data_IF_737020674973
#
_entry.id   IF_737020674973
#
_cell.length_a   1.000
_cell.length_b   1.000
_cell.length_c   1.000
_cell.angle_alpha   90.00
_cell.angle_beta   90.00
_cell.angle_gamma   90.00
#
_symmetry.space_group_name_H-M   'P 1'
#
loop_
_entity.id
_entity.type
_entity.pdbx_description
1 polymer ?
#
# COMPACT_ATOMS: atom_id res chain seq x y z
N UNK A 1 91.71 -11.05 -34.83
CA UNK A 1 91.45 -10.40 -33.11
C UNK A 1 89.86 -9.54 -33.72
N UNK A 2 88.93 -10.28 -33.84
CA UNK A 2 87.58 -9.43 -34.21
C UNK A 2 86.84 -8.89 -32.77
N UNK A 3 86.90 -7.37 -32.81
CA UNK A 3 86.06 -6.90 -32.20
C UNK A 3 84.66 -7.09 -31.68
N UNK A 4 84.33 -7.30 -30.59
CA UNK A 4 83.22 -7.81 -29.43
C UNK A 4 81.91 -6.80 -30.49
N UNK A 5 81.56 -8.41 -30.92
CA UNK A 5 80.01 -6.96 -31.56
C UNK A 5 78.98 -6.52 -30.39
N UNK A 6 79.08 -5.15 -30.15
CA UNK A 6 77.96 -4.85 -29.11
C UNK A 6 76.23 -5.03 -29.17
N UNK A 7 75.98 -6.03 -30.13
CA UNK A 7 74.65 -5.97 -30.44
C UNK A 7 74.43 -7.44 -29.87
N UNK A 8 75.30 -8.04 -28.97
CA UNK A 8 75.37 -8.97 -28.32
C UNK A 8 74.65 -9.37 -26.93
N UNK A 9 74.30 -7.82 -26.89
CA UNK A 9 74.13 -7.12 -25.51
C UNK A 9 73.08 -6.66 -25.57
N UNK A 10 71.85 -7.10 -26.59
CA UNK A 10 70.52 -6.91 -26.35
C UNK A 10 69.71 -7.88 -26.09
N UNK A 11 69.60 -7.90 -24.58
CA UNK A 11 69.09 -8.72 -23.72
C UNK A 11 67.69 -8.72 -23.79
N UNK A 12 67.07 -9.52 -24.39
CA UNK A 12 65.42 -9.78 -23.82
C UNK A 12 65.12 -9.55 -23.28
N UNK A 13 64.04 -8.14 -23.58
CA UNK A 13 62.91 -7.72 -22.74
C UNK A 13 61.85 -8.51 -22.56
N UNK A 14 62.25 -9.46 -21.91
CA UNK A 14 60.96 -9.73 -21.43
C UNK A 14 59.85 -8.83 -20.68
N UNK A 15 58.47 -8.92 -21.84
CA UNK A 15 57.38 -8.34 -21.64
C UNK A 15 56.26 -9.04 -19.86
N UNK A 16 56.44 -8.20 -19.31
CA UNK A 16 55.81 -8.26 -18.29
C UNK A 16 54.25 -8.94 -18.86
N UNK A 17 54.39 -11.07 -18.62
CA UNK A 17 53.29 -11.31 -18.75
C UNK A 17 51.99 -10.06 -18.28
N UNK A 18 50.63 -10.46 -19.51
CA UNK A 18 49.42 -9.35 -18.96
C UNK A 18 48.89 -9.94 -17.80
N UNK A 19 48.64 -9.03 -16.89
CA UNK A 19 47.81 -9.37 -15.66
C UNK A 19 47.16 -10.03 -15.46
N UNK A 20 47.04 -11.02 -15.56
CA UNK A 20 45.86 -11.99 -15.67
C UNK A 20 45.25 -11.26 -14.84
N UNK A 21 43.27 -10.78 -14.94
CA UNK A 21 42.93 -10.17 -14.15
C UNK A 21 41.99 -11.08 -13.65
N UNK A 22 42.73 -11.38 -12.26
CA UNK A 22 42.40 -12.58 -10.88
C UNK A 22 42.94 -12.24 -9.72
N UNK A 23 42.61 -12.84 -8.71
CA UNK A 23 40.45 -13.04 -8.67
C UNK A 23 40.27 -11.28 -7.93
N UNK A 24 38.89 -11.32 -8.74
CA UNK A 24 38.42 -9.72 -8.23
C UNK A 24 38.51 -9.78 -6.70
N UNK A 25 39.56 -8.93 -6.11
CA UNK A 25 39.58 -9.05 -4.49
C UNK A 25 38.49 -9.26 -3.62
N UNK A 26 38.69 -10.00 -2.83
CA UNK A 26 37.29 -10.81 -2.39
C UNK A 26 36.37 -9.73 -1.48
N UNK A 27 36.62 -8.53 -1.11
CA UNK A 27 35.88 -7.66 -0.86
C UNK A 27 34.45 -6.86 -2.27
N UNK A 28 35.02 -7.60 -3.41
CA UNK A 28 34.14 -7.44 -4.34
C UNK A 28 33.03 -8.63 -4.15
N UNK A 29 33.14 -9.22 -3.47
CA UNK A 29 31.98 -10.28 -2.99
C UNK A 29 30.96 -9.94 -1.90
N UNK A 30 31.51 -9.19 -0.79
CA UNK A 30 30.76 -8.63 0.01
C UNK A 30 30.29 -7.16 -0.48
N UNK A 31 30.89 -6.91 -1.35
CA UNK A 31 29.89 -5.48 -2.30
C UNK A 31 28.63 -6.11 -2.93
N UNK A 32 29.10 -7.11 -3.73
CA UNK A 32 28.00 -7.70 -4.11
C UNK A 32 26.98 -8.65 -3.17
N UNK A 33 27.11 -9.08 -2.27
CA UNK A 33 26.14 -9.07 -1.07
C UNK A 33 25.50 -8.26 -0.21
N UNK A 34 26.07 -7.54 -0.30
CA UNK A 34 25.33 -5.94 0.51
C UNK A 34 25.01 -5.43 -0.41
N UNK A 35 25.00 -5.32 -1.94
CA UNK A 35 24.08 -4.78 -2.99
C UNK A 35 22.89 -5.65 -3.44
N UNK A 36 23.25 -7.23 -3.03
CA UNK A 36 21.82 -8.09 -2.99
C UNK A 36 21.40 -7.91 -2.50
N UNK A 37 21.95 -7.86 -0.54
CA UNK A 37 20.77 -7.67 0.40
C UNK A 37 20.17 -6.36 0.59
N UNK A 38 20.82 -5.42 0.35
CA UNK A 38 20.03 -4.08 0.04
C UNK A 38 18.88 -3.91 -1.21
N UNK A 39 19.21 -4.59 -2.37
CA UNK A 39 18.10 -4.31 -3.19
C UNK A 39 16.84 -5.74 -2.75
N UNK A 40 17.24 -6.66 -2.07
CA UNK A 40 16.35 -7.77 -1.95
C UNK A 40 15.73 -7.03 -0.72
N UNK A 41 15.97 -5.94 0.08
CA UNK A 41 15.46 -5.23 1.15
C UNK A 41 14.73 -4.49 0.68
N UNK A 42 15.18 -4.07 0.00
CA UNK A 42 14.56 -2.76 -0.92
C UNK A 42 13.17 -2.81 -1.65
N UNK A 43 13.34 -4.21 -2.15
CA UNK A 43 12.57 -4.74 -2.95
C UNK A 43 11.09 -5.44 -2.23
N UNK A 44 11.47 -5.69 -0.96
CA UNK A 44 10.69 -6.13 -0.03
C UNK A 44 10.00 -4.90 0.77
N UNK A 45 10.46 -3.70 0.88
CA UNK A 45 10.26 -2.49 1.69
C UNK A 45 9.08 -2.02 0.62
N UNK A 46 9.40 -1.91 -0.33
CA UNK A 46 8.85 -1.65 -1.66
C UNK A 46 7.32 -2.48 -2.24
N UNK A 47 7.57 -3.57 -1.78
CA UNK A 47 6.19 -4.74 -2.11
C UNK A 47 5.31 -3.96 -0.75
N UNK A 48 6.21 -4.04 0.41
CA UNK A 48 5.33 -3.93 1.53
C UNK A 48 4.53 -2.94 1.22
N UNK A 49 4.92 -1.69 1.45
CA UNK A 49 4.01 -0.67 1.00
C UNK A 49 3.58 -0.07 -0.24
N UNK A 50 3.88 -0.84 -1.44
CA UNK A 50 2.67 -1.11 -2.78
C UNK A 50 1.62 -1.88 -1.56
N UNK A 51 1.76 -2.76 -1.05
CA UNK A 51 0.83 -4.10 -0.79
C UNK A 51 -0.51 -3.19 0.07
N UNK A 52 0.09 -2.21 1.19
CA UNK A 52 -0.39 -1.53 1.87
C UNK A 52 -1.41 -0.61 1.04
N UNK A 53 -0.83 0.19 0.03
CA UNK A 53 -1.58 1.03 -0.71
C UNK A 53 -2.18 0.59 -1.81
N UNK A 54 -2.08 -0.69 -2.37
CA UNK A 54 -2.65 -1.25 -3.53
C UNK A 54 -4.36 -1.39 -2.74
N UNK A 55 -4.90 -2.10 -1.74
CA UNK A 55 -6.36 -2.16 -1.13
C UNK A 55 -7.03 -0.84 -0.90
N UNK A 56 -6.01 0.48 -0.86
CA UNK A 56 -6.80 2.07 -0.32
C UNK A 56 -7.19 2.20 -1.76
N UNK A 57 -6.19 1.86 -2.89
CA UNK A 57 -6.02 2.58 -4.28
C UNK A 57 -7.95 1.62 -4.72
N UNK A 58 -7.29 -0.05 -4.63
CA UNK A 58 -8.77 -0.32 -5.20
C UNK A 58 -9.68 0.21 -4.32
N UNK A 59 -9.93 0.19 -3.16
CA UNK A 59 -11.16 0.80 -2.44
C UNK A 59 -11.91 2.08 -3.28
N UNK A 60 -10.26 3.13 -3.13
CA UNK A 60 -11.12 4.77 -3.58
C UNK A 60 -11.76 4.34 -5.42
N UNK A 61 -10.96 3.85 -5.84
CA UNK A 61 -11.83 3.23 -7.53
C UNK A 61 -13.23 2.65 -7.23
N UNK A 62 -13.21 1.85 -6.68
CA UNK A 62 -14.61 1.31 -6.45
C UNK A 62 -15.33 2.43 -5.73
N UNK A 63 -15.05 2.91 -4.63
CA UNK A 63 -15.75 4.25 -4.64
C UNK A 63 -16.35 5.03 -5.65
N UNK A 64 -15.18 5.47 -6.57
CA UNK A 64 -15.53 6.30 -7.68
C UNK A 64 -16.32 5.42 -8.63
N UNK A 65 -16.04 4.46 -8.71
CA UNK A 65 -17.20 3.51 -9.90
C UNK A 65 -18.58 3.53 -9.57
N UNK A 66 -19.09 3.20 -7.90
CA UNK A 66 -20.44 3.31 -7.55
C UNK A 66 -21.04 4.82 -7.45
N UNK A 67 -20.09 6.04 -7.22
CA UNK A 67 -20.83 7.17 -7.61
C UNK A 67 -21.20 7.36 -9.05
N UNK A 68 -20.35 6.64 -10.14
CA UNK A 68 -21.16 7.03 -11.40
C UNK A 68 -21.89 5.73 -11.49
N UNK A 69 -21.96 4.64 -11.31
CA UNK A 69 -22.76 4.02 -11.63
C UNK A 69 -24.51 4.33 -11.13
N UNK A 70 -24.09 4.57 -9.75
CA UNK A 70 -25.77 5.04 -8.84
C UNK A 70 -25.97 6.44 -9.04
N UNK A 71 -25.65 7.27 -10.23
CA UNK A 71 -25.71 8.53 -9.80
C UNK A 71 -26.98 8.72 -9.65
N UNK A 72 -27.99 8.37 -10.24
CA UNK A 72 -29.44 8.78 -10.02
C UNK A 72 -30.60 7.78 -9.00
N UNK A 73 -29.37 6.73 -8.10
CA UNK A 73 -30.31 5.96 -7.08
C UNK A 73 -29.18 5.98 -5.77
N UNK A 74 -29.83 7.15 -5.05
CA UNK A 74 -28.93 7.58 -3.77
C UNK A 74 -29.16 6.46 -2.50
N UNK A 75 -30.14 5.96 -2.06
CA UNK A 75 -30.94 4.67 -1.60
C UNK A 75 -29.70 3.71 -2.06
N UNK A 76 -29.53 3.37 -2.93
CA UNK A 76 -28.91 2.13 -3.28
C UNK A 76 -27.27 2.72 -2.94
N UNK A 77 -26.93 3.78 -3.60
CA UNK A 77 -25.25 3.63 -3.77
C UNK A 77 -25.12 3.69 -1.99
N UNK A 78 -26.14 4.57 -0.97
CA UNK A 78 -25.57 4.13 0.28
C UNK A 78 -25.59 2.94 1.10
N UNK A 79 -26.35 2.19 0.26
CA UNK A 79 -26.10 0.22 0.68
C UNK A 79 -25.05 -0.07 -0.38
N UNK A 80 -24.76 0.18 -1.16
CA UNK A 80 -23.30 -0.43 -1.69
C UNK A 80 -22.06 0.21 -0.78
N UNK A 81 -22.00 1.54 -0.71
CA UNK A 81 -20.97 2.40 0.58
C UNK A 81 -20.64 2.05 1.56
N UNK A 82 -21.86 1.43 2.33
CA UNK A 82 -21.83 0.39 3.45
C UNK A 82 -21.12 -0.74 3.49
N UNK A 83 -21.48 -1.59 2.11
CA UNK A 83 -21.24 -2.87 2.34
C UNK A 83 -19.45 -3.08 1.75
N UNK A 84 -19.43 -1.76 0.77
CA UNK A 84 -17.70 -1.63 0.53
C UNK A 84 -17.26 -1.52 1.80
N UNK A 85 -17.18 -0.47 2.97
CA UNK A 85 -17.22 -0.08 3.76
C UNK A 85 -17.02 -1.43 4.55
N UNK A 86 -17.79 -1.99 5.06
CA UNK A 86 -17.37 -3.47 5.86
C UNK A 86 -16.54 -3.94 5.19
N UNK A 87 -16.46 -4.35 3.54
CA UNK A 87 -15.61 -5.62 2.82
C UNK A 87 -14.27 -4.79 3.13
N UNK A 88 -13.97 -3.58 3.44
CA UNK A 88 -12.50 -2.63 3.72
C UNK A 88 -12.31 -3.04 4.83
N UNK A 89 -13.32 -2.58 6.13
CA UNK A 89 -12.90 -3.04 7.65
C UNK A 89 -12.91 -4.99 7.58
N UNK A 90 -13.50 -5.88 7.01
CA UNK A 90 -13.08 -7.01 7.17
C UNK A 90 -11.53 -7.17 6.46
N UNK A 91 -11.52 -6.72 5.84
CA UNK A 91 -9.82 -6.75 4.63
C UNK A 91 -8.83 -5.98 5.98
N UNK A 92 -9.40 -5.03 6.27
CA UNK A 92 -8.02 -4.22 6.76
C UNK A 92 -7.77 -4.95 7.92
N UNK A 93 -9.19 -5.50 8.80
CA UNK A 93 -9.02 -6.20 10.61
C UNK A 93 -9.48 -7.61 10.38
N UNK A 94 -8.76 -8.52 9.86
CA UNK A 94 -9.09 -9.79 9.62
C UNK A 94 -9.71 -10.58 11.11
N UNK A 95 -8.42 -10.19 12.12
CA UNK A 95 -8.52 -10.49 13.54
C UNK A 95 -9.81 -10.07 14.51
N UNK A 96 -10.34 -9.05 14.01
CA UNK A 96 -11.53 -8.92 14.92
C UNK A 96 -12.96 -8.99 14.25
N UNK A 97 -13.71 -9.79 14.85
CA UNK A 97 -15.00 -10.05 14.79
C UNK A 97 -16.16 -9.40 14.41
N UNK A 98 -15.89 -8.52 13.58
CA UNK A 98 -16.24 -7.54 12.93
C UNK A 98 -18.04 -7.86 12.28
N UNK A 99 -18.03 -9.35 11.62
CA UNK A 99 -19.04 -9.53 10.79
C UNK A 99 -20.54 -9.58 11.42
N UNK A 100 -20.63 -10.24 13.15
CA UNK A 100 -21.65 -10.28 13.62
C UNK A 100 -22.33 -8.82 13.74
N UNK A 101 -21.33 -7.55 13.95
CA UNK A 101 -21.47 -6.35 14.56
C UNK A 101 -22.66 -5.31 13.61
N UNK A 102 -24.14 -5.12 14.20
CA UNK A 102 -24.77 -4.40 13.91
C UNK A 102 -24.01 -2.93 13.75
N UNK A 103 -24.48 -2.06 11.99
CA UNK A 103 -24.01 -1.05 11.45
C UNK A 103 -23.32 -0.35 12.27
N UNK A 104 -24.03 0.52 13.21
CA UNK A 104 -23.91 1.56 14.38
C UNK A 104 -22.98 1.13 15.31
N UNK A 105 -22.69 -0.49 16.14
CA UNK A 105 -21.06 -0.61 16.60
C UNK A 105 -19.98 -0.71 15.49
N UNK A 106 -20.19 -1.00 14.35
CA UNK A 106 -18.47 -1.15 13.21
C UNK A 106 -18.43 0.30 13.48
N UNK A 107 -19.23 1.09 13.11
CA UNK A 107 -18.98 2.88 12.94
C UNK A 107 -18.18 3.34 14.19
N UNK A 108 -18.99 3.20 15.05
CA UNK A 108 -18.33 3.52 16.58
C UNK A 108 -16.98 2.89 16.90
N UNK A 109 -16.37 1.53 16.25
CA UNK A 109 -15.41 1.01 16.88
C UNK A 109 -14.35 1.42 15.55
N UNK A 110 -14.81 2.01 13.98
CA UNK A 110 -14.12 2.73 13.18
C UNK A 110 -13.40 3.92 14.01
N UNK A 111 -14.37 4.97 14.50
CA UNK A 111 -14.11 5.86 15.09
C UNK A 111 -13.29 5.71 16.24
N UNK A 112 -13.39 4.99 16.86
CA UNK A 112 -12.06 4.60 17.83
C UNK A 112 -10.86 4.23 17.20
N UNK A 113 -10.55 3.33 16.24
CA UNK A 113 -9.29 3.29 15.58
C UNK A 113 -8.59 4.57 14.74
N UNK A 114 -10.00 5.77 14.61
CA UNK A 114 -9.28 6.82 13.97
C UNK A 114 -8.91 8.06 15.44
N UNK A 115 -8.18 9.07 14.85
CA UNK A 115 -7.70 9.97 16.17
C UNK A 115 -8.79 11.00 15.96
N UNK A 116 -9.71 11.04 15.37
CA UNK A 116 -10.84 12.08 14.84
C UNK A 116 -12.18 10.86 14.63
N UNK A 117 -13.15 11.73 15.28
CA UNK A 117 -14.47 11.19 15.49
C UNK A 117 -15.02 11.86 13.69
N UNK A 118 -14.87 10.59 12.65
CA UNK A 118 -15.24 10.51 11.30
C UNK A 118 -16.98 10.44 11.08
N UNK A 119 -17.33 9.53 11.72
CA UNK A 119 -18.92 9.33 11.65
C UNK A 119 -19.55 10.34 13.35
N UNK A 120 -20.18 11.42 12.91
CA UNK A 120 -20.87 11.52 13.95
C UNK A 120 -22.18 11.03 14.35
N UNK A 121 -22.59 11.26 15.43
CA UNK A 121 -23.71 9.65 16.12
C UNK A 121 -24.78 10.41 15.31
N UNK A 122 -25.53 11.17 15.02
CA UNK A 122 -26.66 11.64 14.01
C UNK A 122 -26.43 10.79 12.70
N UNK A 123 -25.56 10.66 12.08
CA UNK A 123 -24.84 9.77 10.52
C UNK A 123 -25.16 8.30 11.27
N UNK A 124 -24.75 7.77 12.53
CA UNK A 124 -25.54 6.54 13.06
C UNK A 124 -26.49 6.50 13.26
N UNK A 125 -27.18 6.99 13.15
CA UNK A 125 -28.93 7.09 13.75
C UNK A 125 -29.54 6.98 12.27
N UNK A 126 -29.49 7.69 11.46
CA UNK A 126 -29.77 8.01 10.11
C UNK A 126 -29.43 6.85 9.77
N UNK A 127 -28.37 6.64 9.51
CA UNK A 127 -27.90 4.80 9.02
C UNK A 127 -28.60 3.11 9.55
N UNK A 128 -28.81 3.45 10.88
CA UNK A 128 -29.76 2.49 11.65
C UNK A 128 -31.34 2.20 11.00
N UNK A 129 -31.81 3.88 10.92
CA UNK A 129 -33.23 3.82 10.09
C UNK A 129 -33.20 3.58 8.98
N UNK A 130 -32.33 3.45 8.03
CA UNK A 130 -32.15 3.11 6.27
C UNK A 130 -32.69 1.98 6.05
N UNK A 131 -32.57 1.11 6.48
CA UNK A 131 -33.51 -0.63 6.22
C UNK A 131 -34.44 -0.66 6.25
N UNK A 132 -35.10 0.40 7.29
CA UNK A 132 -36.61 0.33 7.39
C UNK A 132 -37.44 1.40 6.72
N UNK A 133 -36.47 2.29 6.29
CA UNK A 133 -37.43 3.94 6.05
C UNK A 133 -36.79 3.86 4.23
N UNK A 134 -38.40 3.90 3.37
CA UNK A 134 -38.02 3.98 1.76
C UNK A 134 -38.11 4.70 1.20
N UNK A 135 -37.66 6.42 2.02
CA UNK A 135 -38.01 7.60 1.34
C UNK A 135 -37.33 8.34 2.67
N UNK A 136 -36.03 9.05 3.09
CA UNK A 136 -35.75 10.00 3.62
C UNK A 136 -35.97 11.50 2.94
N UNK A 137 -36.76 12.36 3.44
CA UNK A 137 -36.22 13.65 2.10
C UNK A 137 -35.16 14.39 2.59
N UNK A 138 -33.85 13.69 2.91
CA UNK A 138 -32.60 14.21 2.55
C UNK A 138 -31.71 13.10 3.02
N UNK A 139 -31.80 12.46 1.78
CA UNK A 139 -30.86 11.26 1.03
C UNK A 139 -29.27 12.15 0.46
N UNK A 140 -29.87 13.01 -0.43
CA UNK A 140 -28.87 13.70 -0.82
C UNK A 140 -27.73 14.12 0.38
N UNK A 141 -28.29 14.83 0.99
CA UNK A 141 -27.39 15.14 2.40
C UNK A 141 -26.56 14.08 3.41
N UNK A 142 -27.13 13.26 3.39
CA UNK A 142 -26.97 11.43 4.28
C UNK A 142 -25.45 10.89 3.02
N UNK A 143 -26.27 10.90 1.87
CA UNK A 143 -25.03 10.61 0.89
C UNK A 143 -23.64 11.12 0.78
N UNK A 144 -23.76 12.92 0.93
CA UNK A 144 -22.33 13.65 0.80
C UNK A 144 -21.68 13.60 2.23
N UNK A 145 -22.40 13.29 3.15
CA UNK A 145 -22.02 13.47 4.29
C UNK A 145 -20.90 11.67 4.84
N UNK A 146 -21.76 11.10 4.67
CA UNK A 146 -21.48 9.55 4.74
C UNK A 146 -20.29 9.26 3.14
N UNK A 147 -20.53 9.60 2.22
CA UNK A 147 -19.18 9.46 1.09
C UNK A 147 -18.11 10.51 1.88
N UNK A 148 -17.90 11.57 2.24
CA UNK A 148 -16.85 12.64 2.35
C UNK A 148 -16.27 11.43 3.70
N UNK A 149 -17.17 11.23 4.95
CA UNK A 149 -16.94 10.75 5.98
C UNK A 149 -16.08 9.22 5.78
N UNK A 150 -16.35 8.11 4.77
CA UNK A 150 -15.65 6.92 4.23
C UNK A 150 -14.38 7.47 3.52
N UNK A 151 -14.30 8.60 2.65
CA UNK A 151 -13.12 8.39 1.48
C UNK A 151 -12.27 9.48 2.51
N UNK A 152 -12.51 10.30 3.73
CA UNK A 152 -11.82 10.59 4.41
C UNK A 152 -11.07 9.23 5.62
N UNK A 153 -12.00 8.22 5.92
CA UNK A 153 -11.53 7.00 6.74
C UNK A 153 -10.99 6.73 5.48
N UNK A 154 -10.82 6.51 4.36
CA UNK A 154 -9.79 5.40 3.60
C UNK A 154 -8.83 6.06 3.20
N UNK A 155 -8.66 7.62 3.59
CA UNK A 155 -7.73 7.92 3.27
C UNK A 155 -6.74 8.22 4.73
N UNK A 156 -6.97 8.42 5.46
CA UNK A 156 -6.27 8.23 7.18
C UNK A 156 -6.64 6.73 7.97
N UNK A 157 -6.86 5.86 7.16
CA UNK A 157 -6.47 4.77 7.96
C UNK A 157 -5.84 3.89 7.21
N UNK A 158 -4.53 3.73 7.88
CA UNK A 158 -3.58 2.90 7.74
C UNK A 158 -3.94 1.86 9.10
N UNK A 159 -3.48 0.85 7.68
CA UNK A 159 -3.69 -0.82 8.58
C UNK A 159 -2.63 -0.89 9.48
N UNK A 160 -3.26 -0.44 11.05
CA UNK A 160 -2.48 -0.66 12.13
C UNK A 160 -1.83 -2.72 12.26
N UNK A 161 -0.97 -2.31 11.61
CA UNK A 161 -0.05 -3.44 11.65
C UNK A 161 0.42 -3.38 13.23
N UNK A 162 -0.56 -3.65 14.28
CA UNK A 162 0.03 -4.06 15.89
C UNK A 162 1.06 -5.40 15.38
N UNK A 163 2.23 -5.16 15.78
CA UNK A 163 3.06 -5.78 15.71
C UNK A 163 2.79 -6.37 17.42
#
# INVERSE_FOLDING_TARGET
MNPQDPLSQLRDIHLPDPIGWWPPAPGWWLLALLLLSAMTYCLWWLKKRHRDNRYRRDALHCLAELQQSLAGQPLEYCHAMLALLRRTAKTAYPNQALESELTPRLLQRLNQQCRQTLFDETLQQQLTVLPYRADPENIDHLVISLHSAIKRWLEQHRRNKSC
#
